data_IF_061702925188
#
_entry.id   IF_061702925188
#
_cell.length_a   1.000
_cell.length_b   1.000
_cell.length_c   1.000
_cell.angle_alpha   90.00
_cell.angle_beta   90.00
_cell.angle_gamma   90.00
#
_symmetry.space_group_name_H-M   'P 1'
#
loop_
_entity.id
_entity.type
_entity.pdbx_description
1 polymer ?
#
# COMPACT_ATOMS: atom_id res chain seq x y z
N UNK A 1 -2.04 -46.73 27.77
CA UNK A 1 -1.13 -46.01 26.26
C UNK A 1 0.13 -46.37 25.96
N UNK A 2 0.02 -47.18 25.61
CA UNK A 2 1.26 -47.92 24.42
C UNK A 2 0.95 -47.99 23.07
N UNK A 3 0.40 -47.98 22.51
CA UNK A 3 -0.06 -48.80 21.14
C UNK A 3 -0.35 -47.73 19.84
N UNK A 4 0.30 -46.45 20.11
CA UNK A 4 0.61 -44.96 19.50
C UNK A 4 1.99 -44.43 18.93
N UNK A 5 3.13 -45.54 19.59
CA UNK A 5 4.60 -45.18 18.78
C UNK A 5 4.97 -46.71 18.24
N UNK A 6 3.83 -47.38 17.85
CA UNK A 6 4.84 -48.40 17.23
C UNK A 6 4.34 -47.87 15.62
N UNK A 7 3.53 -47.41 14.55
CA UNK A 7 2.81 -47.06 13.80
C UNK A 7 4.03 -46.06 13.34
N UNK A 8 4.71 -45.31 13.96
CA UNK A 8 5.76 -44.44 12.93
C UNK A 8 6.95 -44.45 12.47
N UNK A 9 7.33 -45.93 12.99
CA UNK A 9 8.81 -46.39 12.87
C UNK A 9 8.99 -47.03 11.18
N UNK A 10 7.88 -47.23 10.46
CA UNK A 10 7.99 -47.91 9.29
C UNK A 10 7.86 -46.83 7.96
N UNK A 11 7.70 -45.70 8.07
CA UNK A 11 8.22 -45.12 6.98
C UNK A 11 9.42 -44.15 7.17
N UNK A 12 10.46 -44.91 7.09
CA UNK A 12 11.90 -44.13 6.93
C UNK A 12 12.26 -43.59 5.66
N UNK A 13 11.68 -42.52 5.16
CA UNK A 13 11.81 -42.18 3.57
C UNK A 13 10.83 -40.44 3.76
N UNK A 14 9.78 -40.24 4.10
CA UNK A 14 8.81 -38.96 4.03
C UNK A 14 8.59 -38.14 5.22
N UNK A 15 9.16 -38.96 6.45
CA UNK A 15 8.57 -37.98 7.80
C UNK A 15 9.10 -36.81 7.69
N UNK A 16 10.05 -36.18 7.29
CA UNK A 16 10.76 -35.45 7.54
C UNK A 16 10.52 -33.93 6.42
N UNK A 17 10.20 -34.41 5.31
CA UNK A 17 9.24 -33.29 4.39
C UNK A 17 7.91 -32.89 5.01
N UNK A 18 7.18 -33.62 5.59
CA UNK A 18 6.14 -33.23 6.27
C UNK A 18 6.01 -32.59 7.34
N UNK A 19 7.24 -33.16 8.02
CA UNK A 19 7.65 -32.38 9.29
C UNK A 19 7.85 -30.73 9.14
N UNK A 20 8.75 -30.73 7.94
CA UNK A 20 9.41 -29.47 8.23
C UNK A 20 8.13 -28.03 7.03
N UNK A 21 7.66 -29.08 6.32
CA UNK A 21 6.50 -28.70 5.56
C UNK A 21 5.21 -28.01 6.88
N UNK A 22 5.04 -28.75 7.88
CA UNK A 22 4.30 -28.79 8.71
C UNK A 22 5.09 -27.49 10.18
N UNK A 23 6.00 -27.50 10.05
CA UNK A 23 6.87 -26.36 10.97
C UNK A 23 6.58 -25.35 10.05
N UNK A 24 7.29 -25.18 8.85
CA UNK A 24 6.66 -23.86 8.14
C UNK A 24 5.01 -22.75 7.90
N UNK A 25 4.02 -23.92 7.86
CA UNK A 25 2.43 -23.46 8.09
C UNK A 25 2.65 -22.92 9.82
N UNK A 26 3.24 -23.54 10.64
CA UNK A 26 3.33 -22.91 11.95
C UNK A 26 3.83 -21.80 12.37
N UNK A 27 5.09 -21.40 11.72
CA UNK A 27 5.86 -20.15 12.07
C UNK A 27 4.82 -19.52 11.03
N UNK A 28 4.82 -19.29 10.02
CA UNK A 28 3.63 -18.43 9.10
C UNK A 28 2.55 -18.27 9.75
N UNK A 29 1.44 -19.00 10.57
CA UNK A 29 0.44 -18.93 11.26
C UNK A 29 0.69 -17.79 12.74
N UNK A 30 1.99 -18.70 12.84
CA UNK A 30 2.61 -17.69 13.88
C UNK A 30 2.79 -16.26 13.53
N UNK A 31 3.58 -15.72 13.06
CA UNK A 31 3.63 -14.92 12.21
C UNK A 31 2.78 -13.75 11.77
N UNK A 32 1.79 -14.64 11.51
CA UNK A 32 0.53 -13.74 10.69
C UNK A 32 -0.34 -13.43 12.41
N UNK A 33 -0.61 -14.52 13.69
CA UNK A 33 -0.88 -13.85 14.43
C UNK A 33 -0.37 -12.65 15.11
N UNK A 34 1.01 -12.75 15.53
CA UNK A 34 1.62 -11.75 15.70
C UNK A 34 1.42 -10.28 15.21
N UNK A 35 1.74 -10.35 13.45
CA UNK A 35 1.43 -9.24 12.96
C UNK A 35 0.08 -8.65 12.83
N UNK A 36 -1.08 -9.68 13.01
CA UNK A 36 -2.52 -8.87 13.23
C UNK A 36 -2.53 -8.29 14.56
N UNK A 37 -2.14 -8.85 15.54
CA UNK A 37 -1.72 -8.19 16.55
C UNK A 37 -1.42 -6.68 17.02
N UNK A 38 0.09 -6.75 16.58
CA UNK A 38 0.66 -5.70 16.16
C UNK A 38 -0.27 -4.49 15.31
N UNK A 39 -0.85 -5.14 13.82
CA UNK A 39 -1.67 -3.88 13.49
C UNK A 39 -3.07 -3.76 14.13
N UNK A 40 -3.38 -4.24 14.93
CA UNK A 40 -4.46 -3.81 15.93
C UNK A 40 -3.96 -3.07 16.91
N UNK A 41 -2.94 -3.20 17.70
CA UNK A 41 -2.40 -2.05 18.37
C UNK A 41 -1.98 -1.02 18.26
N UNK A 42 -1.11 -0.89 16.71
CA UNK A 42 -0.87 0.30 15.98
C UNK A 42 -2.47 1.17 16.12
N UNK A 43 -3.95 0.76 16.20
CA UNK A 43 -4.76 1.32 15.58
C UNK A 43 -5.47 0.57 14.23
N UNK A 44 -5.13 0.25 13.48
CA UNK A 44 -5.32 -0.29 12.11
C UNK A 44 -6.18 -1.00 12.20
N UNK A 45 -7.57 -1.51 11.21
CA UNK A 45 -8.39 -1.97 11.18
C UNK A 45 -7.39 -3.21 10.74
N UNK A 46 -8.20 -4.74 11.42
CA UNK A 46 -7.86 -5.81 10.91
C UNK A 46 -7.77 -6.62 9.64
N UNK A 47 -8.89 -6.27 9.50
CA UNK A 47 -9.18 -6.44 7.78
C UNK A 47 -8.07 -5.57 6.60
N UNK A 48 -7.29 -4.57 6.84
CA UNK A 48 -5.92 -4.43 6.23
C UNK A 48 -5.27 -5.49 5.80
N UNK A 49 -4.66 -6.44 6.84
CA UNK A 49 -4.35 -6.95 6.44
C UNK A 49 -4.55 -8.50 5.58
N UNK A 50 -5.75 -8.82 5.50
CA UNK A 50 -6.48 -9.61 4.86
C UNK A 50 -6.67 -8.82 3.58
N UNK A 51 -6.71 -7.75 3.45
CA UNK A 51 -6.52 -6.83 1.77
C UNK A 51 -5.22 -6.91 1.33
N UNK A 52 -4.13 -6.99 2.14
CA UNK A 52 -3.07 -6.98 1.87
C UNK A 52 -2.55 -8.26 0.98
N UNK A 53 -3.18 -9.25 2.06
CA UNK A 53 -2.76 -11.12 0.91
C UNK A 53 -3.66 -11.02 0.21
N UNK A 54 -4.81 -9.95 -0.19
CA UNK A 54 -5.42 -10.37 -1.62
C UNK A 54 -5.03 -10.02 -2.69
N UNK A 55 -4.54 -8.81 -2.17
CA UNK A 55 -3.63 -8.13 -3.68
C UNK A 55 -2.37 -9.13 -3.64
N UNK A 56 -1.58 -9.43 -3.02
CA UNK A 56 -0.70 -10.28 -2.91
C UNK A 56 -0.82 -11.61 -3.92
N UNK A 57 -1.67 -12.22 -3.79
CA UNK A 57 -2.75 -13.37 -4.21
C UNK A 57 -2.58 -12.99 -5.93
N UNK A 58 -3.38 -11.78 -5.96
CA UNK A 58 -3.62 -11.05 -7.64
C UNK A 58 -2.67 -11.42 -8.30
N UNK A 59 -1.28 -10.54 -7.79
CA UNK A 59 0.16 -10.46 -8.25
C UNK A 59 0.87 -11.45 -8.89
N UNK A 60 0.83 -12.54 -8.08
CA UNK A 60 1.36 -13.57 -7.86
C UNK A 60 0.13 -14.46 -9.28
N UNK A 61 -1.10 -14.38 -9.30
CA UNK A 61 -1.21 -14.71 -10.36
C UNK A 61 -1.56 -14.15 -11.70
N UNK A 62 -1.02 -12.58 -12.06
CA UNK A 62 -0.67 -11.97 -12.80
C UNK A 62 0.82 -12.16 -13.58
N UNK A 63 1.57 -12.60 -12.94
CA UNK A 63 3.33 -12.60 -12.85
C UNK A 63 3.51 -13.91 -13.58
N UNK A 64 2.75 -14.73 -13.95
CA UNK A 64 2.95 -15.91 -14.59
C UNK A 64 3.74 -17.10 -14.04
N UNK A 65 5.12 -17.08 -14.90
CA UNK A 65 6.22 -18.19 -14.72
C UNK A 65 6.94 -17.61 -13.17
N UNK A 66 7.16 -15.70 -13.16
CA UNK A 66 7.77 -15.48 -11.98
C UNK A 66 6.95 -15.10 -11.20
N UNK A 67 6.46 -15.84 -9.92
CA UNK A 67 6.30 -16.44 -8.67
C UNK A 67 7.55 -15.73 -7.56
N UNK A 68 7.63 -14.94 -7.47
CA UNK A 68 8.72 -14.79 -5.96
C UNK A 68 9.13 -15.97 -5.36
N UNK A 69 10.47 -16.45 -5.32
CA UNK A 69 10.79 -17.90 -4.73
C UNK A 69 9.95 -17.74 -3.14
N UNK A 70 9.88 -16.92 -2.79
CA UNK A 70 9.86 -16.55 -1.30
C UNK A 70 7.94 -17.33 -1.60
N UNK A 71 7.29 -17.20 -1.90
CA UNK A 71 5.74 -17.45 -2.28
C UNK A 71 5.61 -18.63 -3.20
N UNK A 72 6.62 -19.39 -3.44
CA UNK A 72 6.62 -20.83 -3.80
C UNK A 72 6.88 -21.71 -2.71
N UNK A 73 7.42 -21.32 -1.83
CA UNK A 73 8.51 -21.79 -0.45
C UNK A 73 7.09 -21.63 0.81
N UNK A 74 6.01 -21.35 0.90
CA UNK A 74 4.93 -20.60 1.90
C UNK A 74 4.22 -21.65 1.71
N UNK A 75 2.91 -21.76 2.42
CA UNK A 75 1.85 -22.44 2.58
C UNK A 75 1.00 -21.40 1.67
N UNK A 76 -0.21 -22.01 0.95
CA UNK A 76 -0.98 -21.33 -0.07
C UNK A 76 -1.91 -20.04 1.15
N UNK A 77 -1.73 -19.08 0.28
CA UNK A 77 -1.84 -17.86 0.74
C UNK A 77 -3.33 -17.44 0.68
N UNK A 78 -3.92 -18.63 0.40
CA UNK A 78 -6.05 -19.06 0.04
C UNK A 78 -5.51 -19.13 2.01
N UNK A 79 -5.11 -20.40 2.03
CA UNK A 79 -5.40 -20.96 4.00
C UNK A 79 -5.06 -19.62 5.02
N UNK A 80 -4.09 -18.51 4.59
CA UNK A 80 -3.72 -17.65 5.45
C UNK A 80 -4.65 -16.46 5.44
N UNK A 81 -4.76 -16.62 4.27
CA UNK A 81 -6.70 -15.42 4.60
C UNK A 81 -7.49 -15.95 4.91
N UNK A 82 -7.74 -17.58 4.96
CA UNK A 82 -9.03 -17.76 5.60
C UNK A 82 -8.62 -18.24 7.26
N UNK A 83 -7.29 -18.38 7.52
CA UNK A 83 -7.01 -18.40 9.18
C UNK A 83 -7.01 -16.95 9.82
N UNK A 84 -6.78 -15.77 9.12
CA UNK A 84 -6.92 -14.66 9.04
C UNK A 84 -8.75 -14.03 9.66
N UNK A 85 -9.14 -14.67 8.65
CA UNK A 85 -10.90 -14.24 8.65
C UNK A 85 -11.21 -14.70 9.45
N UNK A 86 -11.24 -16.16 10.02
CA UNK A 86 -12.08 -16.90 11.26
C UNK A 86 -11.33 -16.34 12.66
N UNK A 87 -10.06 -15.64 12.75
CA UNK A 87 -9.36 -15.11 13.99
C UNK A 87 -10.27 -13.48 13.79
N UNK A 88 -10.48 -12.61 12.64
CA UNK A 88 -11.11 -11.07 12.88
C UNK A 88 -12.58 -11.06 13.20
N UNK A 89 -13.19 -12.83 12.43
CA UNK A 89 -14.21 -12.42 12.99
C UNK A 89 -14.63 -12.57 14.56
N UNK A 90 -13.73 -13.17 15.38
CA UNK A 90 -13.67 -13.50 16.83
C UNK A 90 -13.38 -12.13 17.43
N UNK A 91 -13.14 -10.84 17.18
CA UNK A 91 -12.66 -9.56 17.61
C UNK A 91 -13.82 -8.98 17.91
N UNK A 92 -13.84 -8.00 19.26
CA UNK A 92 -14.63 -7.06 19.48
C UNK A 92 -14.77 -5.96 18.12
N UNK A 93 -16.77 -5.71 18.02
CA UNK A 93 -17.03 -4.65 17.15
C UNK A 93 -16.06 -3.61 17.13
N UNK A 94 -15.74 -2.87 18.18
CA UNK A 94 -15.15 -2.02 18.29
C UNK A 94 -13.60 -1.95 17.66
N UNK A 95 -13.16 -2.96 17.33
CA UNK A 95 -11.81 -3.54 16.88
C UNK A 95 -12.84 -3.32 15.41
N UNK A 96 -13.65 -4.00 14.78
CA UNK A 96 -14.19 -4.70 13.79
C UNK A 96 -14.15 -3.22 13.02
N UNK A 97 -14.86 -2.11 13.55
CA UNK A 97 -15.79 -1.08 13.15
C UNK A 97 -14.41 0.19 12.86
N UNK A 98 -13.21 -0.21 13.38
CA UNK A 98 -12.44 0.71 12.73
C UNK A 98 -12.00 1.05 11.54
N UNK A 99 -11.76 2.28 11.25
CA UNK A 99 -12.09 2.68 10.03
C UNK A 99 -10.25 3.17 9.55
N UNK A 100 -9.73 2.99 8.53
CA UNK A 100 -8.22 3.21 8.17
C UNK A 100 -8.17 5.19 7.62
N UNK A 101 -7.73 5.71 8.21
CA UNK A 101 -6.93 6.84 7.35
C UNK A 101 -6.30 6.94 6.71
N UNK A 102 -5.92 6.59 5.48
CA UNK A 102 -5.01 6.51 4.28
C UNK A 102 -4.42 8.25 3.90
N UNK A 103 -5.19 8.76 4.47
CA UNK A 103 -4.61 10.19 3.99
C UNK A 103 -3.40 10.50 3.58
N UNK A 104 -2.96 10.20 4.60
CA UNK A 104 -0.68 10.49 4.84
C UNK A 104 -0.69 9.33 3.43
N UNK A 105 -1.15 8.28 4.03
CA UNK A 105 -0.20 7.44 2.68
C UNK A 105 -0.92 7.46 1.22
N UNK A 106 -2.02 8.23 1.30
CA UNK A 106 -2.29 8.74 -0.30
C UNK A 106 -1.53 9.89 -1.08
N UNK A 107 -1.15 11.18 0.04
CA UNK A 107 -0.18 12.33 -0.12
C UNK A 107 0.93 11.62 -0.84
N UNK A 108 2.13 10.52 0.35
CA UNK A 108 3.03 10.06 -0.26
C UNK A 108 2.96 9.16 -1.28
N UNK A 109 2.14 8.76 -1.48
CA UNK A 109 1.99 7.97 -2.99
C UNK A 109 1.75 8.66 -4.05
N UNK A 110 0.84 9.79 -3.78
CA UNK A 110 0.65 10.75 -4.72
C UNK A 110 2.36 11.38 -5.39
N UNK A 111 3.13 11.75 -4.41
CA UNK A 111 4.38 11.81 -4.31
C UNK A 111 5.42 11.65 -5.10
N UNK A 112 5.03 9.99 -5.02
CA UNK A 112 5.87 8.90 -5.54
C UNK A 112 5.99 8.67 -6.76
N UNK A 113 4.50 8.60 -7.30
CA UNK A 113 4.15 8.23 -8.39
C UNK A 113 4.20 9.87 -9.37
N UNK A 114 4.19 10.43 -8.81
CA UNK A 114 4.08 11.93 -9.80
C UNK A 114 5.88 12.01 -10.04
N UNK A 115 6.79 11.93 -9.12
CA UNK A 115 8.21 12.10 -9.19
C UNK A 115 8.88 11.17 -9.74
N UNK A 116 8.37 9.73 -10.13
CA UNK A 116 9.41 8.45 -10.51
C UNK A 116 8.44 7.57 -10.97
N UNK A 117 7.23 7.62 -11.33
CA UNK A 117 6.10 6.69 -11.81
C UNK A 117 6.09 6.84 -13.14
N UNK A 118 6.20 5.69 -14.05
CA UNK A 118 5.80 6.15 -15.51
C UNK A 118 4.88 7.07 -16.12
N UNK A 119 5.40 7.81 -17.00
CA UNK A 119 4.75 9.05 -17.29
C UNK A 119 3.08 8.26 -17.39
N UNK A 120 2.67 7.62 -18.63
CA UNK A 120 1.63 7.00 -19.15
C UNK A 120 0.77 6.43 -18.21
N UNK A 121 1.23 5.40 -17.34
CA UNK A 121 0.73 4.44 -16.26
C UNK A 121 0.65 6.03 -15.33
N UNK A 122 1.06 6.87 -14.74
CA UNK A 122 0.61 7.73 -13.66
C UNK A 122 0.01 8.45 -14.10
N UNK A 123 0.25 9.08 -15.47
CA UNK A 123 -1.45 10.06 -16.14
C UNK A 123 -3.10 8.88 -16.04
N UNK A 124 -2.93 7.68 -15.89
CA UNK A 124 -4.11 6.95 -15.83
C UNK A 124 -4.32 6.73 -14.21
N UNK A 125 -3.42 6.99 -13.58
CA UNK A 125 -3.82 6.79 -11.86
C UNK A 125 -4.04 8.07 -11.84
N UNK A 126 -3.65 9.47 -12.16
CA UNK A 126 -3.99 10.73 -11.73
C UNK A 126 -5.49 11.28 -12.65
N UNK A 127 -6.12 10.40 -13.03
CA UNK A 127 -7.52 10.64 -14.11
C UNK A 127 -8.58 11.37 -13.22
N UNK A 128 -8.25 11.29 -11.53
CA UNK A 128 -9.02 11.95 -10.78
C UNK A 128 -9.65 13.54 -10.85
N UNK A 129 -10.78 13.70 -10.18
CA UNK A 129 -10.76 15.44 -10.04
C UNK A 129 -10.65 15.79 -8.82
N UNK A 130 -9.97 15.02 -7.99
CA UNK A 130 -9.70 15.27 -6.88
C UNK A 130 -8.65 16.02 -6.45
N UNK A 131 -8.07 16.81 -5.21
CA UNK A 131 -6.67 17.86 -5.39
C UNK A 131 -5.67 17.22 -5.70
N UNK A 132 -5.20 15.96 -4.90
CA UNK A 132 -3.71 14.97 -5.27
C UNK A 132 -3.90 14.37 -6.59
N UNK A 133 -5.14 14.28 -7.43
CA UNK A 133 -4.80 13.36 -8.55
C UNK A 133 -4.22 14.98 -9.32
N UNK A 134 -4.83 15.88 -9.40
CA UNK A 134 -4.83 17.29 -10.18
C UNK A 134 -3.60 17.38 -10.24
N UNK A 135 -2.89 17.60 -8.62
CA UNK A 135 -1.12 17.52 -8.44
C UNK A 135 -0.81 16.88 -9.02
N UNK A 136 -0.69 15.55 -8.56
CA UNK A 136 0.21 14.05 -9.11
C UNK A 136 -0.09 14.56 -10.81
N UNK A 137 -0.62 14.77 -11.45
CA UNK A 137 -0.81 15.61 -13.13
C UNK A 137 -0.28 15.77 -13.18
N UNK A 138 -0.11 17.27 -12.75
CA UNK A 138 0.85 18.08 -12.43
C UNK A 138 2.09 18.40 -12.78
N UNK A 139 2.40 17.14 -11.58
CA UNK A 139 4.04 17.00 -11.75
C UNK A 139 4.23 16.27 -12.73
N UNK A 140 3.54 15.19 -13.08
CA UNK A 140 3.70 14.15 -14.44
C UNK A 140 4.25 15.33 -15.48
N UNK A 141 3.40 15.89 -15.87
CA UNK A 141 3.05 16.55 -16.98
C UNK A 141 4.00 17.67 -17.25
N UNK A 142 4.53 18.39 -15.75
CA UNK A 142 5.84 19.18 -15.26
C UNK A 142 6.96 18.54 -15.84
N UNK A 143 7.43 16.81 -15.46
CA UNK A 143 8.51 16.16 -15.82
C UNK A 143 8.62 16.20 -17.75
N UNK A 144 7.28 15.95 -17.88
CA UNK A 144 7.60 15.94 -19.30
C UNK A 144 7.67 16.91 -20.27
N UNK A 145 7.64 18.02 -19.71
CA UNK A 145 7.93 19.36 -19.89
C UNK A 145 6.47 20.25 -21.14
N UNK A 146 5.27 19.16 -20.76
CA UNK A 146 4.07 19.89 -20.83
C UNK A 146 3.91 21.04 -19.71
N UNK A 147 4.17 22.21 -20.59
CA UNK A 147 3.81 23.24 -19.12
C UNK A 147 2.82 23.84 -19.10
N UNK A 148 2.69 24.47 -19.91
CA UNK A 148 0.74 25.16 -19.73
C UNK A 148 -0.30 23.58 -19.50
N UNK A 149 -0.29 22.56 -19.88
CA UNK A 149 -0.92 21.50 -19.06
C UNK A 149 -0.75 21.27 -17.91
N UNK A 150 0.60 21.08 -17.40
CA UNK A 150 0.96 20.98 -16.19
C UNK A 150 0.56 22.24 -14.87
N UNK A 151 0.81 23.39 -15.51
CA UNK A 151 -0.14 24.97 -14.86
C UNK A 151 -1.69 24.50 -14.38
N UNK A 152 -2.24 24.43 -15.91
CA UNK A 152 -3.69 24.15 -16.08
C UNK A 152 -3.96 22.84 -14.67
N UNK A 153 -3.52 21.99 -14.64
CA UNK A 153 -3.45 20.77 -13.37
C UNK A 153 -3.15 20.88 -12.50
N UNK A 154 -2.53 22.01 -11.98
CA UNK A 154 -2.01 22.59 -10.99
C UNK A 154 -3.14 23.61 -9.97
N UNK A 155 -3.22 24.41 -10.89
CA UNK A 155 -4.70 25.28 -10.88
C UNK A 155 -5.82 24.77 -10.58
N UNK A 156 -5.91 23.90 -11.08
CA UNK A 156 -7.41 22.87 -10.30
C UNK A 156 -6.73 22.33 -9.08
N UNK A 157 -5.93 21.81 -8.72
CA UNK A 157 -5.82 21.44 -7.74
C UNK A 157 -5.66 22.31 -6.42
N UNK A 158 -5.07 23.58 -6.67
CA UNK A 158 -5.39 25.11 -5.80
C UNK A 158 -6.57 25.45 -5.87
N UNK A 159 -7.53 25.36 -7.19
CA UNK A 159 -9.13 25.17 -6.50
C UNK A 159 -9.72 24.28 -5.42
N UNK A 160 -9.31 23.13 -6.02
CA UNK A 160 -10.06 21.90 -4.95
C UNK A 160 -9.17 22.01 -4.02
N UNK A 161 -7.80 22.51 -3.44
CA UNK A 161 -8.11 22.56 -2.26
C UNK A 161 -6.93 23.51 -1.96
N UNK A 162 -7.75 24.85 -1.61
CA UNK A 162 -6.27 26.09 -1.85
C UNK A 162 -5.79 26.31 -0.50
N UNK A 163 -5.97 25.46 0.63
CA UNK A 163 -4.98 25.37 1.78
C UNK A 163 -4.18 24.37 2.05
N UNK A 164 -4.52 23.47 1.50
CA UNK A 164 -3.59 22.31 1.43
C UNK A 164 -1.99 22.39 1.46
N UNK A 165 -1.24 22.01 2.24
CA UNK A 165 0.26 22.51 2.55
C UNK A 165 0.77 22.23 1.54
N UNK A 166 0.37 20.62 0.95
CA UNK A 166 1.08 19.45 0.13
C UNK A 166 0.99 20.40 -1.68
N UNK A 167 -0.27 20.62 -1.58
CA UNK A 167 -0.94 21.10 -2.96
C UNK A 167 -0.07 22.84 -3.24
N UNK A 168 0.07 22.91 -2.04
CA UNK A 168 0.77 24.79 -1.86
C UNK A 168 2.26 24.35 -2.50
N UNK A 169 3.01 23.35 -1.78
CA UNK A 169 4.33 23.19 -1.77
C UNK A 169 4.70 22.76 -3.74
N UNK A 170 4.02 22.15 -3.92
CA UNK A 170 4.27 20.65 -5.26
C UNK A 170 4.08 22.41 -6.31
N UNK A 171 2.64 23.40 -5.96
CA UNK A 171 2.93 24.00 -7.24
C UNK A 171 3.67 25.26 -7.02
N UNK A 172 3.69 25.76 -6.16
CA UNK A 172 4.65 26.42 -5.74
C UNK A 172 6.30 26.04 -6.60
N UNK A 173 6.93 24.87 -6.01
CA UNK A 173 7.83 24.71 -6.74
C UNK A 173 7.60 24.15 -8.30
N UNK A 174 6.43 24.18 -8.41
CA UNK A 174 6.33 24.08 -10.15
C UNK A 174 6.20 25.68 -11.07
N UNK A 175 5.65 26.33 -10.18
CA UNK A 175 6.31 28.12 -10.20
C UNK A 175 7.49 28.21 -10.52
N UNK A 176 8.16 28.10 -9.45
CA UNK A 176 9.70 28.38 -9.47
C UNK A 176 10.49 27.96 -10.48
N UNK A 177 10.00 26.84 -10.68
CA UNK A 177 11.27 26.43 -11.84
C UNK A 177 10.85 26.82 -13.19
N UNK A 178 9.39 27.58 -13.29
CA UNK A 178 9.11 28.13 -14.10
C UNK A 178 9.44 29.22 -14.62
N UNK A 179 9.93 29.97 -13.43
CA UNK A 179 10.42 31.35 -13.73
C UNK A 179 9.37 32.58 -13.05
N UNK A 180 8.05 31.88 -12.55
CA UNK A 180 7.29 33.05 -12.16
C UNK A 180 7.18 32.94 -10.66
N UNK A 181 7.94 33.73 -10.28
CA UNK A 181 8.84 33.82 -8.57
C UNK A 181 7.83 34.26 -7.74
N UNK A 182 6.97 35.23 -8.44
CA UNK A 182 5.74 36.00 -7.43
C UNK A 182 4.20 34.90 -6.75
N UNK A 183 4.44 34.52 -7.76
CA UNK A 183 3.17 33.33 -7.40
C UNK A 183 3.91 32.35 -6.63
N UNK A 184 5.23 31.93 -6.76
CA UNK A 184 6.03 31.17 -6.46
C UNK A 184 5.96 31.31 -4.83
N UNK A 185 6.81 32.29 -4.49
CA UNK A 185 6.71 32.47 -3.52
C UNK A 185 5.32 32.87 -2.87
N UNK A 186 4.51 33.44 -3.04
CA UNK A 186 3.17 33.56 -2.35
C UNK A 186 3.03 31.99 -1.95
N UNK A 187 2.69 31.32 -2.88
CA UNK A 187 2.63 30.18 -2.74
C UNK A 187 3.15 29.17 -1.84
N UNK A 188 4.89 29.49 -1.46
CA UNK A 188 5.20 28.72 -0.64
C UNK A 188 5.15 29.13 0.65
N UNK A 189 5.20 30.61 0.91
CA UNK A 189 4.86 31.04 2.17
C UNK A 189 3.77 30.38 2.47
N UNK A 190 2.45 30.90 1.90
CA UNK A 190 0.96 30.32 2.36
C UNK A 190 1.37 28.77 2.97
N UNK A 191 1.75 27.67 2.14
CA UNK A 191 2.11 26.41 2.33
C UNK A 191 2.60 25.83 4.11
N UNK A 192 4.05 27.01 4.43
CA UNK A 192 4.22 27.30 5.74
C UNK A 192 3.67 27.43 6.54
N UNK A 193 2.44 28.38 6.72
CA UNK A 193 1.44 28.51 7.59
C UNK A 193 0.68 27.91 7.91
N UNK A 194 0.37 27.11 6.61
CA UNK A 194 -0.47 25.58 7.26
C UNK A 194 0.14 24.53 7.93
N UNK A 195 1.18 24.44 7.58
CA UNK A 195 2.04 22.97 8.74
C UNK A 195 2.10 23.83 10.19
#
# INVERSE_FOLDING_TARGET
MKILAATFVVSVGRPFRNADAMMKVMDENEADHIGLQYLVAAGYPPTGMVGGFKILRQKSWMSGTNVPAYLSTHPAIGDRINGLQARIQTMPKAVLDRKQDNRQFLRVKTLLWGRYGDPQAALQRFAGKDALSRMGAGMVLARQNRVNEASAAFDQALAAAPNDPLVLREAGAFHYRKGDMDLAGDLLRKALRQD
#
